data_IF_795503957128
#
_entry.id   IF_795503957128
#
_cell.length_a   1.000
_cell.length_b   1.000
_cell.length_c   1.000
_cell.angle_alpha   90.00
_cell.angle_beta   90.00
_cell.angle_gamma   90.00
#
_symmetry.space_group_name_H-M   'P 1'
#
loop_
_entity.id
_entity.type
_entity.pdbx_description
1 polymer ?
#
# COMPACT_ATOMS: atom_id res chain seq x y z
N UNK A 1 24.73 -38.26 6.18
CA UNK A 1 24.71 -37.08 6.36
C UNK A 1 24.13 -36.26 5.01
N UNK A 2 22.89 -35.58 5.06
CA UNK A 2 22.60 -35.97 3.66
C UNK A 2 22.91 -34.56 2.94
N UNK A 3 23.53 -33.97 1.89
CA UNK A 3 23.59 -32.80 0.99
C UNK A 3 22.65 -32.54 0.82
N UNK A 4 22.00 -31.11 1.19
CA UNK A 4 20.88 -30.41 0.66
C UNK A 4 21.52 -29.28 0.92
N UNK A 5 22.41 -28.32 -0.08
CA UNK A 5 22.28 -26.67 -0.55
C UNK A 5 21.34 -26.81 -1.69
N UNK A 6 20.87 -25.12 -1.10
CA UNK A 6 20.19 -25.23 -2.61
C UNK A 6 20.70 -24.53 -3.67
N UNK A 7 20.86 -25.36 -5.12
CA UNK A 7 21.83 -25.40 -6.38
C UNK A 7 21.33 -23.72 -6.68
N UNK A 8 20.92 -22.82 -6.34
CA UNK A 8 20.32 -21.67 -6.80
C UNK A 8 21.53 -20.83 -6.80
N UNK A 9 21.85 -19.88 -7.79
CA UNK A 9 23.04 -18.17 -7.58
C UNK A 9 22.29 -17.95 -6.32
N UNK A 10 23.22 -17.56 -5.03
CA UNK A 10 22.79 -16.66 -4.18
C UNK A 10 23.56 -15.66 -4.45
N UNK A 11 22.76 -14.58 -4.77
CA UNK A 11 23.46 -13.34 -5.20
C UNK A 11 23.23 -12.21 -4.47
N UNK A 12 24.51 -11.99 -3.37
CA UNK A 12 25.32 -11.31 -2.29
C UNK A 12 25.16 -9.54 -3.08
N UNK A 13 25.23 -8.39 -2.44
CA UNK A 13 25.11 -7.56 -3.20
C UNK A 13 26.00 -6.64 -1.59
N UNK A 14 27.01 -6.94 -1.74
CA UNK A 14 28.73 -6.45 -0.59
C UNK A 14 28.55 -5.10 -1.60
N UNK A 15 28.72 -3.81 0.07
CA UNK A 15 28.70 -2.59 -0.28
C UNK A 15 30.29 -2.53 0.05
N UNK A 16 31.49 -1.79 -1.22
CA UNK A 16 32.77 -2.24 -1.16
C UNK A 16 33.09 -1.04 -0.36
N UNK A 17 32.55 -0.10 0.29
CA UNK A 17 33.17 1.06 0.90
C UNK A 17 33.11 0.91 2.83
N UNK A 18 32.16 -0.42 2.73
CA UNK A 18 32.36 -0.48 4.38
C UNK A 18 33.26 -1.50 5.30
N UNK A 19 34.04 -0.92 5.79
CA UNK A 19 35.13 -1.64 6.24
C UNK A 19 34.72 -1.42 8.09
N UNK A 20 34.64 -2.88 8.52
CA UNK A 20 34.25 -3.18 10.23
C UNK A 20 35.20 -3.62 10.80
N UNK A 21 35.27 -3.36 12.35
CA UNK A 21 35.98 -3.31 13.16
C UNK A 21 36.03 -4.35 13.78
N UNK A 22 34.94 -4.51 13.95
CA UNK A 22 34.11 -6.50 14.54
C UNK A 22 33.28 -7.16 13.43
N UNK A 23 33.23 -8.21 13.50
CA UNK A 23 32.33 -9.06 12.81
C UNK A 23 30.88 -8.30 12.74
N UNK A 24 30.45 -8.04 11.69
CA UNK A 24 28.88 -7.52 11.89
C UNK A 24 28.17 -8.76 11.73
N UNK A 25 27.04 -8.58 12.40
CA UNK A 25 26.10 -9.26 13.18
C UNK A 25 25.35 -9.88 11.25
N UNK A 26 25.12 -10.96 11.27
CA UNK A 26 24.79 -11.75 10.00
C UNK A 26 23.03 -11.25 10.06
N UNK A 27 22.57 -10.21 9.60
CA UNK A 27 21.37 -10.08 9.52
C UNK A 27 20.67 -10.79 8.33
N UNK A 28 19.88 -11.63 8.30
CA UNK A 28 19.33 -12.57 7.24
C UNK A 28 17.77 -11.60 7.31
N UNK A 29 17.64 -10.70 6.40
CA UNK A 29 16.17 -10.00 5.90
C UNK A 29 15.55 -10.99 5.14
N UNK A 30 14.74 -11.55 5.69
CA UNK A 30 13.76 -12.14 4.36
C UNK A 30 12.37 -11.33 4.26
N UNK A 31 12.18 -10.57 2.50
CA UNK A 31 10.93 -10.03 2.63
C UNK A 31 10.54 -10.92 1.21
N UNK A 32 8.97 -11.10 2.37
CA UNK A 32 7.86 -12.12 1.49
C UNK A 32 6.88 -11.09 0.62
N UNK A 33 7.29 -10.88 -0.74
CA UNK A 33 6.36 -10.35 -1.69
C UNK A 33 5.20 -11.20 -1.70
N UNK A 34 4.12 -10.75 -1.11
CA UNK A 34 2.82 -10.87 -1.02
C UNK A 34 2.05 -10.35 -2.56
N UNK A 35 1.78 -11.54 -3.61
CA UNK A 35 1.59 -10.79 -5.06
C UNK A 35 -0.06 -10.57 -4.50
N UNK A 36 -0.64 -9.32 -5.19
CA UNK A 36 -1.86 -9.18 -5.11
C UNK A 36 -2.55 -10.49 -6.01
N UNK A 37 -3.50 -11.11 -5.14
CA UNK A 37 -4.34 -11.88 -5.33
C UNK A 37 -5.22 -11.60 -6.68
N UNK A 38 -5.22 -11.56 -7.57
CA UNK A 38 -5.89 -10.84 -8.91
C UNK A 38 -7.37 -11.46 -8.59
N UNK A 39 -7.92 -12.68 -8.30
CA UNK A 39 -9.04 -13.06 -8.35
C UNK A 39 -9.90 -12.71 -6.98
N UNK A 40 -9.52 -12.02 -6.56
CA UNK A 40 -10.50 -12.08 -5.17
C UNK A 40 -11.28 -10.64 -5.18
N UNK A 41 -10.59 -9.39 -5.70
CA UNK A 41 -11.67 -8.03 -6.39
C UNK A 41 -12.99 -8.97 -6.87
N UNK A 42 -13.16 -9.44 -8.16
CA UNK A 42 -13.90 -9.62 -8.94
C UNK A 42 -15.15 -10.19 -8.57
N UNK A 43 -14.97 -11.41 -7.21
CA UNK A 43 -15.84 -11.97 -6.68
C UNK A 43 -15.94 -11.68 -5.28
N UNK A 44 -15.17 -10.62 -4.62
CA UNK A 44 -15.27 -10.60 -3.36
C UNK A 44 -14.90 -11.76 -2.23
N UNK A 45 -13.81 -12.49 -2.94
CA UNK A 45 -13.80 -14.14 -2.45
C UNK A 45 -13.00 -14.10 -1.31
N UNK A 46 -12.81 -13.22 -0.41
CA UNK A 46 -12.72 -12.78 0.77
C UNK A 46 -12.98 -14.19 1.95
N UNK A 47 -12.71 -15.55 2.56
CA UNK A 47 -13.19 -15.60 3.69
C UNK A 47 -13.29 -15.14 4.76
N UNK A 48 -14.30 -15.41 5.96
CA UNK A 48 -14.57 -14.93 6.78
C UNK A 48 -12.87 -14.87 7.68
N UNK A 49 -12.91 -13.60 8.64
CA UNK A 49 -11.50 -13.93 9.50
C UNK A 49 -10.53 -13.95 9.13
N UNK A 50 -10.68 -13.64 7.40
CA UNK A 50 -9.08 -14.08 6.27
C UNK A 50 -9.20 -11.94 5.61
N UNK A 51 -8.24 -12.09 5.11
CA UNK A 51 -7.35 -10.71 4.53
C UNK A 51 -6.83 -10.77 3.49
N UNK A 52 -6.55 -9.94 2.49
CA UNK A 52 -5.84 -9.96 1.52
C UNK A 52 -5.07 -8.46 1.54
N UNK A 53 -3.79 -8.11 0.96
CA UNK A 53 -3.56 -7.07 0.49
C UNK A 53 -2.45 -7.26 -0.09
N UNK A 54 -2.16 -5.86 -0.50
CA UNK A 54 -1.00 -5.38 -1.74
C UNK A 54 -0.25 -4.01 -1.55
N UNK A 55 1.22 -4.17 -2.20
CA UNK A 55 1.79 -2.53 -1.71
C UNK A 55 1.91 -2.03 -3.61
N UNK A 56 1.84 -1.34 -4.26
CA UNK A 56 2.51 -1.24 -5.12
C UNK A 56 3.60 0.12 -5.30
N UNK A 57 4.86 -0.11 -5.31
CA UNK A 57 5.64 1.14 -4.91
C UNK A 57 6.37 2.24 -6.59
N UNK A 58 6.37 2.77 -6.52
CA UNK A 58 7.15 4.07 -7.86
C UNK A 58 8.37 3.53 -7.44
N UNK A 59 9.07 2.97 -8.93
CA UNK A 59 10.61 2.98 -9.12
C UNK A 59 11.58 4.32 -9.09
N UNK A 60 12.46 4.50 -8.28
CA UNK A 60 13.34 5.39 -7.80
C UNK A 60 13.73 5.64 -8.64
N UNK A 61 14.16 4.41 -9.53
CA UNK A 61 15.40 4.68 -10.51
C UNK A 61 14.94 4.53 -12.08
N UNK A 62 13.87 4.76 -12.18
CA UNK A 62 12.91 5.01 -13.18
C UNK A 62 13.69 5.69 -14.40
N UNK A 63 13.95 5.57 -15.80
CA UNK A 63 14.41 6.37 -16.55
C UNK A 63 13.39 6.90 -17.22
N UNK A 64 13.40 8.56 -17.26
CA UNK A 64 12.38 9.42 -17.67
C UNK A 64 11.94 9.25 -18.85
N UNK A 65 12.63 8.93 -19.45
CA UNK A 65 12.85 8.69 -21.42
C UNK A 65 11.97 7.12 -21.66
N UNK A 66 11.65 6.20 -20.63
CA UNK A 66 11.06 5.42 -20.43
C UNK A 66 9.39 5.73 -20.11
N UNK A 67 9.21 6.16 -19.08
CA UNK A 67 8.26 6.53 -17.79
C UNK A 67 8.33 7.81 -17.40
N UNK A 68 7.82 8.97 -18.00
CA UNK A 68 8.31 10.22 -17.37
C UNK A 68 7.33 10.66 -16.56
N UNK A 69 5.82 10.17 -16.42
CA UNK A 69 4.95 10.08 -15.09
C UNK A 69 5.23 9.57 -14.21
N UNK A 70 5.94 8.52 -14.25
CA UNK A 70 6.26 8.16 -13.15
C UNK A 70 7.61 8.34 -11.96
N UNK A 71 8.63 9.17 -12.84
CA UNK A 71 9.51 9.58 -12.69
C UNK A 71 8.86 10.94 -12.10
N UNK A 72 8.11 11.58 -12.65
CA UNK A 72 7.65 12.85 -11.69
C UNK A 72 6.83 12.86 -10.61
N UNK A 73 6.11 11.28 -10.65
CA UNK A 73 5.11 11.08 -8.95
C UNK A 73 6.70 11.26 -8.41
N UNK A 74 7.13 10.02 -8.64
CA UNK A 74 8.29 9.61 -7.40
C UNK A 74 9.05 11.14 -7.23
N UNK A 75 9.75 11.92 -8.15
CA UNK A 75 10.83 13.02 -8.20
C UNK A 75 10.44 14.37 -7.65
N UNK A 76 8.97 14.71 -8.20
CA UNK A 76 8.69 15.91 -8.02
C UNK A 76 7.39 15.89 -7.12
N UNK A 77 6.76 14.95 -7.08
CA UNK A 77 5.37 15.08 -6.08
C UNK A 77 5.83 14.19 -4.71
N UNK A 78 6.57 13.76 -4.85
CA UNK A 78 7.13 12.53 -3.24
C UNK A 78 6.15 11.41 -3.00
N UNK A 79 5.55 10.96 -4.14
CA UNK A 79 4.87 9.75 -3.89
C UNK A 79 6.19 8.61 -3.36
N UNK A 80 5.25 8.01 -2.87
CA UNK A 80 5.77 6.45 -2.65
C UNK A 80 6.08 5.48 -3.19
N UNK A 81 4.46 4.97 -2.00
CA UNK A 81 3.54 3.88 -2.26
C UNK A 81 2.42 3.75 -2.14
N UNK A 82 1.17 3.01 -2.96
CA UNK A 82 -0.02 2.66 -2.46
C UNK A 82 -0.61 1.46 -1.77
N UNK A 83 -0.52 1.59 -0.58
CA UNK A 83 -1.08 0.05 0.19
C UNK A 83 -2.56 -0.20 0.03
N UNK A 84 -2.71 -1.35 -0.12
CA UNK A 84 -4.18 -1.90 -0.52
C UNK A 84 -4.08 -2.89 0.73
N UNK A 85 -5.42 -2.67 1.34
CA UNK A 85 -5.80 -4.22 2.39
C UNK A 85 -7.59 -4.41 2.38
N UNK A 86 -8.06 -5.86 2.49
CA UNK A 86 -9.46 -5.77 2.98
C UNK A 86 -9.08 -7.09 3.84
N UNK A 87 -10.21 -7.11 4.38
CA UNK A 87 -10.26 -8.31 5.77
C UNK A 87 -12.17 -8.06 5.89
N UNK A 88 -12.30 -9.61 5.70
CA UNK A 88 -13.40 -9.60 6.18
C UNK A 88 -13.47 -10.33 7.67
N UNK A 89 -14.45 -9.90 8.26
CA UNK A 89 -14.56 -10.02 9.84
C UNK A 89 -15.51 -11.69 10.07
N UNK A 90 -15.93 -11.59 11.07
CA UNK A 90 -16.43 -12.91 11.75
C UNK A 90 -17.97 -12.71 11.36
N UNK A 91 -18.59 -11.43 11.50
CA UNK A 91 -19.81 -11.60 11.00
C UNK A 91 -20.12 -11.02 9.11
N UNK A 92 -19.08 -11.47 8.50
CA UNK A 92 -19.18 -11.39 7.17
C UNK A 92 -19.18 -9.50 6.61
N UNK A 93 -18.76 -8.82 7.07
CA UNK A 93 -18.36 -7.72 6.86
C UNK A 93 -17.01 -7.59 6.06
N UNK A 94 -16.90 -6.91 5.23
CA UNK A 94 -15.88 -6.66 4.27
C UNK A 94 -15.41 -5.44 4.76
N UNK A 95 -14.07 -5.19 5.21
CA UNK A 95 -14.06 -3.88 5.25
C UNK A 95 -12.41 -3.15 4.51
N UNK A 96 -12.21 -2.30 3.89
CA UNK A 96 -10.78 -2.18 2.80
C UNK A 96 -10.85 -0.69 3.61
N UNK A 97 -9.04 -0.61 3.08
CA UNK A 97 -8.30 0.38 3.62
C UNK A 97 -7.41 0.36 2.49
N UNK A 98 -7.35 1.53 1.98
CA UNK A 98 -6.48 2.07 0.98
C UNK A 98 -5.65 3.19 0.64
N UNK A 99 -4.41 3.48 0.66
CA UNK A 99 -3.81 4.80 1.37
C UNK A 99 -2.23 4.90 0.36
N UNK A 100 -2.39 6.05 -0.06
CA UNK A 100 -1.44 6.27 -0.79
C UNK A 100 -0.14 7.32 -0.01
N UNK A 101 0.55 7.11 0.26
CA UNK A 101 2.00 7.88 1.40
C UNK A 101 2.89 8.82 0.12
N UNK A 102 2.46 9.48 0.78
CA UNK A 102 3.24 11.16 0.01
C UNK A 102 4.29 11.48 1.40
N UNK A 103 5.43 11.65 0.73
CA UNK A 103 6.46 12.00 1.72
C UNK A 103 6.80 13.55 1.78
N UNK A 104 6.57 14.32 2.85
CA UNK A 104 7.01 15.82 2.34
C UNK A 104 7.79 16.63 3.63
N UNK A 105 8.50 17.27 3.26
CA UNK A 105 9.83 18.21 3.98
C UNK A 105 9.07 19.25 4.88
N UNK A 106 9.33 19.48 6.01
CA UNK A 106 8.82 20.71 6.93
C UNK A 106 9.51 22.10 6.05
N UNK A 107 8.43 22.95 5.79
CA UNK A 107 9.62 24.18 5.04
C UNK A 107 10.19 25.20 6.29
N UNK A 108 9.70 24.97 7.64
CA UNK A 108 10.56 25.63 8.87
C UNK A 108 11.83 24.41 9.12
N UNK A 109 11.73 23.09 9.12
CA UNK A 109 12.97 22.50 9.57
C UNK A 109 13.06 21.67 8.53
N UNK A 110 14.05 22.05 7.37
CA UNK A 110 14.01 21.02 6.48
C UNK A 110 14.67 19.45 6.33
N UNK A 111 15.54 19.65 8.06
CA UNK A 111 15.69 18.07 8.40
C UNK A 111 14.46 17.41 8.94
N UNK A 112 13.51 17.63 8.93
CA UNK A 112 12.17 17.09 9.65
C UNK A 112 11.26 16.47 8.16
N UNK A 113 10.92 15.19 8.28
CA UNK A 113 10.34 14.54 7.30
C UNK A 113 8.79 14.37 8.04
N UNK A 114 7.62 14.44 7.25
CA UNK A 114 6.16 14.21 7.48
C UNK A 114 5.61 13.37 6.64
N UNK A 115 4.88 12.15 6.72
CA UNK A 115 4.20 11.70 5.64
C UNK A 115 2.86 12.60 5.99
N UNK A 116 2.30 12.66 4.55
CA UNK A 116 0.77 13.13 4.30
C UNK A 116 0.13 11.81 3.44
N UNK A 117 -0.63 11.09 4.04
CA UNK A 117 -1.52 10.11 3.55
C UNK A 117 -3.21 10.26 2.64
N UNK A 118 -2.92 9.98 1.76
CA UNK A 118 -4.71 9.99 1.44
C UNK A 118 -5.19 8.17 1.49
N UNK A 119 -6.11 8.74 2.45
CA UNK A 119 -6.79 7.41 2.22
C UNK A 119 -8.68 7.26 2.39
N UNK A 120 -8.61 5.63 1.85
CA UNK A 120 -10.00 5.73 1.14
C UNK A 120 -9.98 4.69 2.34
N UNK A 121 -11.14 4.63 3.10
CA UNK A 121 -11.93 3.84 3.87
C UNK A 121 -13.41 3.37 3.30
N UNK A 122 -13.28 1.77 2.87
CA UNK A 122 -15.04 1.68 2.88
C UNK A 122 -15.40 0.11 3.37
N UNK A 123 -16.58 0.09 3.19
CA UNK A 123 -16.67 -1.31 4.28
C UNK A 123 -18.11 -1.69 2.80
N UNK A 124 -18.20 -2.60 2.89
CA UNK A 124 -19.61 -3.91 2.27
C UNK A 124 -19.73 -5.04 2.98
N UNK A 125 -21.09 -5.35 3.17
CA UNK A 125 -21.82 -6.76 3.75
C UNK A 125 -22.30 -7.86 2.61
N UNK A 126 -21.35 -7.28 1.11
CA UNK A 126 -21.62 -8.14 -0.07
C UNK A 126 -21.38 -10.08 0.33
N UNK A 127 -21.76 -10.78 0.34
CA UNK A 127 -21.41 -11.97 0.47
C UNK A 127 -20.11 -12.42 -0.54
N UNK A 128 -19.26 -13.37 0.32
CA UNK A 128 -18.36 -14.33 -0.32
C UNK A 128 -18.85 -15.04 -1.92
N UNK A 129 -18.36 -14.30 -2.88
CA UNK A 129 -18.46 -14.56 -4.27
C UNK A 129 -19.53 -13.52 -4.63
N UNK A 130 -19.91 -12.37 -4.14
CA UNK A 130 -20.42 -11.26 -5.42
C UNK A 130 -19.84 -10.30 -6.05
N UNK A 131 -20.53 -10.07 -7.15
CA UNK A 131 -20.06 -9.63 -7.72
C UNK A 131 -19.45 -7.87 -7.68
N UNK A 132 -17.83 -7.46 -7.83
CA UNK A 132 -17.71 -5.83 -7.66
C UNK A 132 -18.64 -5.52 -8.07
N UNK A 133 -19.24 -5.73 -9.77
CA UNK A 133 -20.06 -4.91 -10.44
C UNK A 133 -21.35 -4.50 -9.66
N UNK A 134 -21.90 -5.56 -8.90
CA UNK A 134 -23.16 -5.43 -8.62
C UNK A 134 -23.38 -5.23 -7.27
N UNK A 135 -22.19 -5.16 -6.06
CA UNK A 135 -22.00 -5.12 -4.70
C UNK A 135 -22.21 -3.80 -4.47
N UNK A 136 -22.24 -3.04 -3.31
CA UNK A 136 -22.54 -1.67 -2.89
C UNK A 136 -21.87 -1.79 -1.89
N UNK A 137 -21.50 -0.76 -1.63
CA UNK A 137 -20.65 -0.03 0.03
C UNK A 137 -21.86 0.56 0.44
N UNK A 138 -21.47 -0.20 2.07
CA UNK A 138 -22.57 0.57 3.14
C UNK A 138 -22.18 1.92 3.24
N UNK A 139 -20.82 1.89 3.14
CA UNK A 139 -19.90 3.89 3.12
C UNK A 139 -18.66 3.78 2.29
N UNK A 140 -18.17 4.93 2.02
CA UNK A 140 -16.89 4.40 1.74
C UNK A 140 -16.56 6.44 1.87
N UNK A 141 -15.42 6.40 2.72
CA UNK A 141 -14.86 7.60 3.16
C UNK A 141 -13.25 7.79 2.60
N UNK A 142 -12.80 9.20 2.74
CA UNK A 142 -12.18 9.84 2.49
C UNK A 142 -11.57 11.01 3.29
N UNK A 143 -10.20 10.40 3.26
CA UNK A 143 -9.44 11.01 4.87
C UNK A 143 -8.12 11.30 4.19
N UNK A 144 -7.33 12.44 4.95
CA UNK A 144 -5.93 12.73 4.72
C UNK A 144 -5.30 12.41 6.35
N UNK A 145 -4.47 11.41 6.54
CA UNK A 145 -3.43 11.22 7.46
C UNK A 145 -2.34 12.11 7.22
N UNK A 146 -1.96 12.49 8.49
CA UNK A 146 -0.61 13.37 8.51
C UNK A 146 0.26 12.66 10.09
N UNK A 147 1.18 12.12 9.58
CA UNK A 147 2.28 11.30 10.44
C UNK A 147 3.69 12.32 10.60
N UNK A 148 4.06 12.34 12.06
CA UNK A 148 5.03 13.31 12.43
C UNK A 148 5.94 12.44 13.37
N UNK A 149 7.09 13.09 13.46
CA UNK A 149 8.29 12.22 14.24
C UNK A 149 8.50 11.17 13.83
N UNK A 150 8.51 10.09 14.67
CA UNK A 150 8.58 8.56 14.98
C UNK A 150 7.45 8.11 14.01
N UNK A 151 6.26 8.27 14.26
CA UNK A 151 5.38 8.15 13.08
C UNK A 151 5.40 8.17 12.20
N UNK A 152 6.08 9.37 11.40
CA UNK A 152 6.64 9.73 10.22
C UNK A 152 7.42 8.22 9.74
N UNK A 153 8.21 7.96 10.48
CA UNK A 153 8.95 6.87 9.91
C UNK A 153 8.72 5.62 9.63
N UNK A 154 7.91 5.35 10.90
CA UNK A 154 7.08 3.86 11.28
C UNK A 154 6.46 3.61 10.35
N UNK A 155 5.10 4.69 10.17
CA UNK A 155 4.50 4.36 9.04
C UNK A 155 4.85 4.14 7.66
N UNK A 156 6.59 4.41 6.85
CA UNK A 156 7.04 4.71 6.38
C UNK A 156 7.91 3.08 5.78
N UNK A 157 8.19 2.19 7.11
CA UNK A 157 8.68 1.01 7.03
C UNK A 157 8.12 0.37 7.04
N UNK A 158 6.52 -0.09 8.00
CA UNK A 158 5.38 -0.70 7.71
C UNK A 158 4.64 -0.79 7.03
N UNK A 159 3.89 -2.10 6.38
CA UNK A 159 3.18 -2.00 5.25
C UNK A 159 2.09 -2.30 5.88
N UNK A 160 0.80 -2.11 5.17
CA UNK A 160 -0.67 -2.06 5.98
C UNK A 160 -1.28 -3.01 4.82
N UNK A 161 -0.70 -3.55 3.94
CA UNK A 161 -0.91 -4.87 2.61
C UNK A 161 -1.10 -6.06 3.77
N UNK A 162 -0.08 -6.26 4.77
CA UNK A 162 -0.17 -7.38 5.71
C UNK A 162 -1.50 -7.98 6.43
N UNK A 163 -2.38 -6.99 6.65
CA UNK A 163 -3.28 -6.62 7.54
C UNK A 163 -3.02 -6.51 9.08
N UNK A 164 -1.92 -6.20 9.24
CA UNK A 164 -1.31 -6.14 10.37
C UNK A 164 -1.64 -4.39 11.15
N UNK A 165 -2.09 -4.54 12.20
CA UNK A 165 -1.98 -2.52 12.58
C UNK A 165 -0.76 -2.07 12.33
N UNK A 166 -1.04 -1.16 11.43
CA UNK A 166 0.06 0.13 11.02
C UNK A 166 -0.03 1.04 12.53
N UNK A 167 1.21 2.05 12.40
CA UNK A 167 0.91 3.02 13.06
C UNK A 167 0.14 4.18 12.85
N UNK A 168 -0.35 5.00 14.40
CA UNK A 168 -2.08 5.43 13.89
C UNK A 168 -1.47 7.35 13.41
N UNK A 169 -1.94 7.32 12.89
CA UNK A 169 -2.02 9.07 12.55
C UNK A 169 -1.44 9.81 13.54
N UNK A 170 -0.86 10.91 13.43
CA UNK A 170 -0.90 11.82 14.46
C UNK A 170 -1.77 13.11 14.20
N UNK A 171 -2.54 13.08 13.03
CA UNK A 171 -3.80 13.33 12.82
C UNK A 171 -4.31 12.94 11.78
N UNK A 172 -5.72 12.86 12.25
CA UNK A 172 -6.51 12.54 10.53
C UNK A 172 -8.08 13.34 10.54
N UNK A 173 -7.88 13.53 9.28
CA UNK A 173 -9.21 14.27 8.70
C UNK A 173 -9.95 13.40 7.78
N UNK A 174 -11.40 13.76 7.88
CA UNK A 174 -12.35 13.24 7.22
C UNK A 174 -12.52 14.12 6.53
N UNK A 175 -12.60 13.65 4.71
CA UNK A 175 -12.96 14.97 4.10
C UNK A 175 -14.60 15.06 3.38
N UNK A 176 -14.90 13.21 2.64
CA UNK A 176 -16.13 12.97 2.33
C UNK A 176 -16.81 11.58 3.25
N UNK A 177 -17.76 11.43 3.06
CA UNK A 177 -18.34 10.48 3.17
C UNK A 177 -19.43 9.98 2.73
N UNK A 178 -19.69 9.13 1.92
CA UNK A 178 -20.43 8.80 1.03
C UNK A 178 -21.30 7.45 1.31
N UNK A 179 -22.81 7.22 1.43
CA UNK A 179 -23.41 5.93 1.71
C UNK A 179 -24.17 5.32 0.70
N UNK A 180 -23.94 4.33 0.98
CA UNK A 180 -24.95 3.62 -0.30
C UNK A 180 -24.64 3.63 -1.91
N UNK A 181 -23.48 3.68 -2.07
CA UNK A 181 -22.58 3.93 -3.46
C UNK A 181 -22.30 2.41 -4.16
N UNK A 182 -21.94 2.36 -5.50
CA UNK A 182 -21.88 0.88 -5.84
C UNK A 182 -20.42 0.81 -5.86
N UNK A 183 -20.28 -0.55 -5.32
CA UNK A 183 -18.47 -0.72 -5.09
C UNK A 183 -17.36 -0.32 -6.30
N UNK A 184 -18.36 -0.64 -7.56
CA UNK A 184 -17.56 -0.35 -9.05
C UNK A 184 -17.04 1.30 -9.10
N UNK A 185 -17.97 2.25 -8.01
CA UNK A 185 -17.41 3.60 -8.16
C UNK A 185 -16.24 4.04 -7.53
N UNK A 186 -15.45 2.96 -6.86
CA UNK A 186 -14.37 3.25 -6.06
C UNK A 186 -13.61 3.79 -6.65
N UNK A 187 -12.87 3.03 -8.34
CA UNK A 187 -11.51 3.72 -9.07
C UNK A 187 -12.26 5.20 -9.71
N UNK A 188 -13.74 5.49 -9.87
CA UNK A 188 -13.44 6.97 -9.78
C UNK A 188 -13.28 7.83 -8.97
N UNK A 189 -13.48 7.61 -7.48
CA UNK A 189 -12.91 8.17 -6.28
C UNK A 189 -11.35 8.51 -6.51
N UNK A 190 -10.70 6.90 -6.09
CA UNK A 190 -9.62 6.74 -6.51
C UNK A 190 -8.55 7.46 -7.43
N UNK A 191 -9.19 8.05 -8.98
CA UNK A 191 -8.44 8.25 -9.41
C UNK A 191 -8.66 10.40 -9.11
N UNK A 192 -10.09 10.42 -8.52
CA UNK A 192 -9.77 12.02 -8.29
C UNK A 192 -9.40 11.99 -6.89
N UNK A 193 -8.84 11.23 -5.88
CA UNK A 193 -8.40 11.60 -4.68
C UNK A 193 -7.54 11.50 -4.77
N UNK A 194 -6.09 10.12 -5.32
CA UNK A 194 -4.82 9.92 -5.15
C UNK A 194 -4.24 11.03 -6.43
N UNK A 195 -3.17 11.24 -5.51
CA UNK A 195 -2.00 11.80 -6.44
C UNK A 195 -1.28 11.04 -7.40
N UNK A 196 -1.38 9.81 -7.31
CA UNK A 196 -0.14 8.98 -8.66
C UNK A 196 -1.86 8.12 -9.31
N UNK A 197 -1.13 8.57 -10.62
CA UNK A 197 -2.33 8.02 -11.59
C UNK A 197 -1.57 6.48 -11.60
N UNK A 198 -0.31 6.60 -11.77
CA UNK A 198 0.32 5.40 -12.01
C UNK A 198 0.12 3.82 -11.14
N UNK A 199 0.32 4.60 -9.74
CA UNK A 199 -0.40 3.20 -8.60
C UNK A 199 -1.66 2.72 -8.73
N UNK A 200 -2.23 3.83 -9.29
CA UNK A 200 -3.85 3.31 -9.16
C UNK A 200 -4.28 2.65 -10.73
N UNK A 201 -3.62 3.05 -11.68
CA UNK A 201 -3.45 2.40 -12.76
C UNK A 201 -3.30 1.06 -12.96
N UNK A 202 -1.90 0.25 -11.74
CA UNK A 202 -0.78 -0.28 -11.36
C UNK A 202 -1.95 -1.50 -10.99
N UNK A 203 -2.53 -0.72 -9.76
CA UNK A 203 -3.40 -1.76 -9.00
C UNK A 203 -4.91 -2.22 -9.66
N UNK A 204 -5.13 -0.88 -10.80
CA UNK A 204 -6.72 -1.43 -11.26
C UNK A 204 -6.33 -2.49 -12.37
N UNK A 205 -5.15 -2.61 -12.36
CA UNK A 205 -4.80 -3.73 -14.41
C UNK A 205 -4.43 -5.08 -13.13
N UNK A 206 -3.56 -4.76 -11.86
CA UNK A 206 -3.70 -6.16 -11.44
C UNK A 206 -4.82 -6.92 -10.83
N UNK A 207 -5.77 -6.03 -10.41
CA UNK A 207 -6.99 -6.61 -9.89
C UNK A 207 -7.99 -7.09 -10.78
N UNK A 208 -7.76 -6.47 -12.23
CA UNK A 208 -8.65 -6.90 -13.42
C UNK A 208 -8.37 -7.37 -14.75
N UNK A 209 -6.66 -7.95 -14.75
CA UNK A 209 -6.47 -8.34 -16.25
C UNK A 209 -5.84 -9.57 -15.62
#
# INVERSE_FOLDING_TARGET
MSENRPQSPIYIKVNPHLVYTTQPQQKLFESQLVPPNPKWWHELSIYNRSHEGCSFFLDKNVNPKENYNEYLEYNCKNIRRLDVVAKRDGNGNLSMMIEELTEQKNIVSPTEKYIVSRMIHLDTDATIGSSFHDSKLNHLDLAINIYTGNNAENRLSENLAYGEKVTDASFRTHLLRVENTNFSDLFAFAYSFFKSKTLVDEWKKTQFK
#
